data_IF_570790772852
#
_entry.id   IF_570790772852
#
_cell.length_a   1.000
_cell.length_b   1.000
_cell.length_c   1.000
_cell.angle_alpha   90.00
_cell.angle_beta   90.00
_cell.angle_gamma   90.00
#
_symmetry.space_group_name_H-M   'P 1'
#
loop_
_entity.id
_entity.type
_entity.pdbx_description
1 polymer ?
#
# COMPACT_ATOMS: atom_id res chain seq x y z
N UNK A 1 16.75 11.26 -2.94
CA UNK A 1 15.97 10.17 -3.12
C UNK A 1 16.05 9.72 -2.11
N UNK A 2 15.58 8.87 -1.38
CA UNK A 2 15.29 7.32 -0.64
C UNK A 2 15.49 6.21 -1.14
N UNK A 3 16.08 5.54 -0.51
CA UNK A 3 15.89 4.08 -1.35
C UNK A 3 14.35 3.81 -1.35
N UNK A 4 14.02 2.47 -1.86
CA UNK A 4 12.70 2.48 -1.12
C UNK A 4 11.95 1.55 0.06
N UNK A 5 12.86 1.28 0.60
CA UNK A 5 12.93 0.33 2.02
C UNK A 5 13.09 1.57 2.89
N UNK A 6 13.91 3.08 2.53
CA UNK A 6 13.78 4.16 3.37
C UNK A 6 12.30 5.13 3.60
N UNK A 7 11.73 4.66 2.65
CA UNK A 7 10.62 5.50 2.64
C UNK A 7 9.55 4.92 3.38
N UNK A 8 8.94 3.43 3.22
CA UNK A 8 8.05 2.96 4.02
C UNK A 8 8.32 3.17 5.67
N UNK A 9 9.64 3.07 6.23
CA UNK A 9 9.89 3.19 7.21
C UNK A 9 10.19 3.65 8.10
N UNK A 10 10.57 5.60 7.58
CA UNK A 10 10.49 6.91 7.82
C UNK A 10 8.70 7.19 7.71
N UNK A 11 7.81 7.03 6.53
CA UNK A 11 6.32 7.00 7.07
C UNK A 11 6.24 6.59 8.22
N UNK A 12 6.23 5.37 8.82
CA UNK A 12 5.88 4.53 9.95
C UNK A 12 6.47 5.37 11.37
N UNK A 13 7.98 5.51 11.28
CA UNK A 13 8.21 6.52 12.18
C UNK A 13 7.83 7.77 12.43
N UNK A 14 7.20 8.68 11.25
CA UNK A 14 6.43 9.81 11.66
C UNK A 14 5.49 9.61 11.90
N UNK A 15 4.41 8.36 11.23
CA UNK A 15 3.14 7.76 12.42
C UNK A 15 3.12 7.61 13.60
N UNK A 16 4.44 6.90 14.08
CA UNK A 16 4.90 6.04 15.72
C UNK A 16 4.59 7.68 16.54
N UNK A 17 5.48 8.43 16.05
CA UNK A 17 5.44 9.73 16.47
C UNK A 17 4.30 10.68 16.87
N UNK A 18 3.55 10.66 15.46
CA UNK A 18 2.55 11.86 15.86
C UNK A 18 1.07 11.25 16.32
N UNK A 19 0.47 9.77 15.91
CA UNK A 19 -0.52 9.21 16.19
C UNK A 19 -0.18 8.13 17.41
N UNK A 20 0.74 7.47 17.00
CA UNK A 20 0.57 5.92 17.86
C UNK A 20 0.77 5.00 16.53
N UNK A 21 1.53 3.31 16.70
CA UNK A 21 0.65 2.60 15.49
C UNK A 21 0.42 1.58 16.21
N UNK A 22 0.04 1.49 17.41
CA UNK A 22 -0.96 0.86 17.80
C UNK A 22 -2.61 1.16 17.51
N UNK A 23 -3.06 2.28 16.91
CA UNK A 23 -4.05 2.60 16.69
C UNK A 23 -4.06 2.88 15.29
N UNK A 24 -3.04 1.92 14.62
CA UNK A 24 -3.26 2.06 13.66
C UNK A 24 -3.74 0.07 13.06
N UNK A 25 -5.20 0.45 12.36
CA UNK A 25 -5.97 -1.05 12.56
C UNK A 25 -6.55 -1.85 11.33
N UNK A 26 -6.17 -0.95 10.08
CA UNK A 26 -6.16 -1.12 8.89
C UNK A 26 -5.27 -0.24 7.92
N UNK A 27 -5.71 -0.96 6.62
CA UNK A 27 -5.02 -0.06 5.59
C UNK A 27 -5.63 -0.70 3.87
N UNK A 28 -5.66 1.36 3.85
CA UNK A 28 -6.34 0.97 2.24
C UNK A 28 -5.19 0.97 1.63
N UNK A 29 -5.25 0.08 0.70
CA UNK A 29 -4.17 -0.03 -0.12
C UNK A 29 -4.63 0.01 -1.58
N UNK A 30 -4.11 0.90 -1.90
CA UNK A 30 -4.64 1.66 -3.34
C UNK A 30 -3.40 2.00 -4.55
N UNK A 31 -3.09 1.90 -5.57
CA UNK A 31 -2.07 2.55 -6.61
C UNK A 31 -2.91 3.94 -6.76
N UNK A 32 -1.74 4.81 -6.98
CA UNK A 32 -2.45 6.18 -7.29
C UNK A 32 -2.46 6.41 -8.88
N UNK A 33 -2.94 6.75 -9.98
CA UNK A 33 -3.12 7.03 -11.40
C UNK A 33 -2.18 8.44 -11.17
N UNK A 34 -2.37 9.42 -10.29
CA UNK A 34 -1.38 10.43 -10.62
C UNK A 34 -0.17 10.31 -9.57
N UNK A 35 1.00 11.59 -9.88
CA UNK A 35 2.22 11.40 -9.20
C UNK A 35 2.37 11.60 -8.24
N UNK A 36 3.26 11.51 -7.03
CA UNK A 36 3.07 11.75 -5.47
C UNK A 36 3.37 13.64 -5.50
N UNK A 37 2.72 14.13 -4.35
CA UNK A 37 2.36 15.58 -4.41
C UNK A 37 1.48 15.95 -5.19
N UNK A 38 0.80 15.40 -6.33
CA UNK A 38 -0.25 16.00 -7.07
C UNK A 38 -1.66 16.34 -6.12
N UNK A 39 -1.97 15.84 -4.90
CA UNK A 39 -3.23 16.45 -4.54
C UNK A 39 -4.15 15.64 -5.05
N UNK A 40 -4.36 14.80 -5.38
CA UNK A 40 -5.37 14.23 -6.67
C UNK A 40 -6.09 12.97 -5.82
N UNK A 41 -7.19 12.41 -5.33
CA UNK A 41 -7.57 11.26 -4.87
C UNK A 41 -8.24 10.43 -6.29
N UNK A 42 -7.23 9.63 -6.49
CA UNK A 42 -7.80 8.89 -8.00
C UNK A 42 -6.80 7.60 -8.32
N UNK A 43 -7.41 6.83 -7.72
CA UNK A 43 -7.01 5.30 -7.55
C UNK A 43 -7.08 4.53 -8.84
N UNK A 44 -6.08 3.60 -9.21
CA UNK A 44 -6.27 3.13 -10.02
C UNK A 44 -5.94 1.21 -9.72
N UNK A 45 -6.02 0.75 -10.35
CA UNK A 45 -5.79 -1.29 -10.18
C UNK A 45 -3.95 -1.17 -9.79
N UNK A 46 -4.03 -2.49 -8.86
CA UNK A 46 -2.76 -2.53 -8.38
C UNK A 46 -1.61 -2.60 -8.97
N UNK A 47 -0.59 -1.66 -9.16
CA UNK A 47 0.61 -1.85 -9.84
C UNK A 47 0.82 -1.11 -11.35
N UNK A 48 -0.40 -0.28 -11.75
CA UNK A 48 -0.97 0.11 -12.81
C UNK A 48 -0.83 1.64 -12.51
N UNK A 49 -0.02 2.13 -11.30
CA UNK A 49 -0.22 3.57 -11.15
C UNK A 49 1.39 4.51 -10.97
N UNK A 50 1.60 5.43 -10.93
CA UNK A 50 2.72 6.05 -10.01
C UNK A 50 3.15 5.50 -8.48
N UNK A 51 2.51 4.49 -7.68
CA UNK A 51 3.16 4.03 -6.73
C UNK A 51 4.05 3.05 -6.87
N UNK A 52 3.19 2.14 -7.59
CA UNK A 52 3.13 0.82 -8.63
C UNK A 52 3.54 -0.43 -7.68
N UNK A 53 3.86 -1.79 -8.25
CA UNK A 53 3.70 -2.37 -7.81
C UNK A 53 4.87 -3.11 -6.49
N UNK A 54 5.95 -2.71 -6.99
CA UNK A 54 7.37 -2.94 -6.24
C UNK A 54 7.51 -2.54 -4.71
N UNK A 55 5.94 -0.72 -4.44
CA UNK A 55 5.84 -0.10 -3.63
C UNK A 55 4.82 -0.83 -2.55
N UNK A 56 4.05 -1.21 -3.21
CA UNK A 56 2.94 -2.29 -2.52
C UNK A 56 3.45 -3.24 -1.76
N UNK A 57 3.70 -3.90 -2.58
CA UNK A 57 4.50 -5.09 -2.38
C UNK A 57 5.45 -5.10 -1.07
N UNK A 58 6.17 -3.68 -0.92
CA UNK A 58 6.85 -3.60 0.37
C UNK A 58 5.97 -3.36 1.75
N UNK A 59 4.49 -2.72 1.55
CA UNK A 59 3.77 -2.14 2.15
C UNK A 59 3.68 -3.75 3.10
N UNK A 60 2.75 -4.37 1.99
CA UNK A 60 2.23 -5.44 2.49
C UNK A 60 3.32 -6.75 3.02
N UNK A 61 4.41 -6.58 3.19
CA UNK A 61 5.13 -7.65 3.52
C UNK A 61 5.90 -6.46 4.82
N UNK A 62 5.76 -5.26 5.36
CA UNK A 62 6.65 -4.47 6.30
C UNK A 62 6.24 -5.22 7.18
N UNK A 63 6.93 -5.81 8.40
CA UNK A 63 6.84 -6.30 9.62
C UNK A 63 5.82 -5.96 10.65
N UNK A 64 5.81 -4.51 10.70
CA UNK A 64 4.92 -3.55 11.53
C UNK A 64 3.33 -3.12 11.00
N UNK A 65 3.61 -4.26 9.64
CA UNK A 65 2.54 -4.15 8.53
C UNK A 65 1.68 -4.72 8.33
N UNK A 66 2.17 -6.21 8.44
CA UNK A 66 1.84 -7.15 7.27
C UNK A 66 0.67 -8.20 8.19
N UNK A 67 0.77 -7.58 9.86
CA UNK A 67 -0.44 -8.38 10.74
C UNK A 67 -1.99 -7.80 10.21
N UNK A 68 -1.49 -6.11 9.24
CA UNK A 68 -2.99 -5.88 9.75
C UNK A 68 -3.89 -6.06 8.07
N UNK A 69 -5.16 -5.85 7.95
CA UNK A 69 -5.85 -5.94 7.37
C UNK A 69 -5.85 -4.72 6.06
N UNK A 70 -5.48 -5.48 4.94
CA UNK A 70 -5.31 -4.44 3.50
C UNK A 70 -6.99 -4.57 3.29
N UNK A 71 -7.18 -3.32 2.61
CA UNK A 71 -8.61 -3.39 2.04
C UNK A 71 -8.06 -2.56 0.67
N UNK A 72 -8.76 -3.18 -0.44
CA UNK A 72 -8.74 -2.57 -2.18
C UNK A 72 -10.04 -1.70 -2.07
N UNK A 73 -9.47 -0.27 -2.88
CA UNK A 73 -10.75 0.56 -3.25
C UNK A 73 -10.60 0.79 -4.81
N UNK A 74 -9.24 -0.07 -5.21
CA UNK A 74 -9.56 0.37 -6.62
C UNK A 74 -10.39 0.39 -7.42
N UNK A 75 -10.71 0.88 -8.80
CA UNK A 75 -11.91 1.00 -9.51
C UNK A 75 -12.04 -0.51 -10.25
N UNK A 76 -12.63 -1.26 -9.90
CA UNK A 76 -12.58 -2.98 -10.09
C UNK A 76 -14.15 -3.20 -9.61
N UNK A 77 -14.06 -4.08 -10.61
CA UNK A 77 -15.31 -5.40 -10.27
C UNK A 77 -15.31 -6.65 -9.57
N UNK A 78 -15.83 -7.62 -8.68
CA UNK A 78 -15.38 -8.57 -7.81
C UNK A 78 -14.45 -9.63 -8.68
N UNK A 79 -14.71 -9.95 -10.08
CA UNK A 79 -13.82 -10.36 -10.79
C UNK A 79 -12.22 -9.79 -10.61
N UNK A 80 -12.06 -8.54 -10.63
CA UNK A 80 -10.64 -8.28 -10.76
C UNK A 80 -10.00 -8.03 -9.51
N UNK A 81 -10.74 -7.30 -8.41
CA UNK A 81 -10.59 -7.85 -7.15
C UNK A 81 -9.94 -9.08 -6.90
N UNK A 82 -10.41 -10.02 -6.90
CA UNK A 82 -9.82 -11.25 -6.75
C UNK A 82 -8.64 -11.81 -7.90
N UNK A 83 -8.97 -10.97 -8.45
CA UNK A 83 -6.86 -10.69 -9.81
C UNK A 83 -6.24 -10.09 -8.67
N UNK A 84 -6.85 -8.77 -8.19
CA UNK A 84 -5.92 -8.01 -7.35
C UNK A 84 -5.45 -8.71 -6.09
N UNK A 85 -6.24 -9.26 -5.56
CA UNK A 85 -5.71 -10.33 -4.17
C UNK A 85 -5.19 -11.29 -4.71
N UNK A 86 -5.18 -11.98 -5.62
CA UNK A 86 -4.21 -13.23 -6.12
C UNK A 86 -2.67 -12.67 -6.28
N UNK A 87 -2.44 -11.48 -7.22
CA UNK A 87 -1.35 -10.95 -7.25
C UNK A 87 -0.57 -10.42 -6.22
N UNK A 88 -1.82 -9.81 -4.81
CA UNK A 88 -0.73 -9.00 -4.06
C UNK A 88 -0.46 -10.83 -2.75
N UNK A 89 -1.23 -11.87 -3.09
CA UNK A 89 -1.21 -12.95 -2.13
C UNK A 89 0.33 -13.70 -2.74
N UNK A 90 0.18 -13.94 -4.10
CA UNK A 90 1.40 -14.33 -4.75
C UNK A 90 3.16 -13.38 -4.63
N UNK A 91 3.21 -12.31 -3.96
CA UNK A 91 4.01 -11.05 -3.56
C UNK A 91 4.04 -11.20 -2.23
N UNK A 92 3.17 -12.05 -1.23
CA UNK A 92 3.33 -11.81 0.11
C UNK A 92 4.19 -12.47 0.93
N UNK A 93 4.98 -12.57 1.25
CA UNK A 93 6.49 -13.28 2.01
C UNK A 93 5.52 -14.00 3.20
N UNK A 94 5.59 -15.46 2.97
CA UNK A 94 5.76 -15.97 4.58
C UNK A 94 6.09 -15.82 5.21
#
# INVERSE_FOLDING_TARGET
MLSPDQSTTVLLETMAGKIGLERLKSIHLNDSLNPCGSHKDRHVCIGQGCIGLGALTRVINHPQLRHLPFILETPNELAGYAQEIALLRDNFLD
#
